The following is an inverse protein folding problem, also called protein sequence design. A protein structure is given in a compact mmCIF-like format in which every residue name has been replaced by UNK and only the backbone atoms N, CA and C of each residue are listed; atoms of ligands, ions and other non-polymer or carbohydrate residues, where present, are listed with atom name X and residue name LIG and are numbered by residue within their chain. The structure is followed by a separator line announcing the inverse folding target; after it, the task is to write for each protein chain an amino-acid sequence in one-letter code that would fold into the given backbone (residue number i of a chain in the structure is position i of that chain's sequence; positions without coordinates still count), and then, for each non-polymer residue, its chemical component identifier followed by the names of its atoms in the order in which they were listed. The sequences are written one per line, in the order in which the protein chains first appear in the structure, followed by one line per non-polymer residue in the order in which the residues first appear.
data_IF_383680712600
#
_entry.id   IF_383680712600
#
_cell.length_a   1.000
_cell.length_b   1.000
_cell.length_c   1.000
_cell.angle_alpha   90.00
_cell.angle_beta   90.00
_cell.angle_gamma   90.00
#
_symmetry.space_group_name_H-M   'P 1'
#
loop_
_entity.id
_entity.type
_entity.pdbx_description
1 polymer ?
#
# COMPACT_ATOMS: atom_id res chain seq x y z
N UNK A 1 0.36 12.39 -25.92
CA UNK A 1 1.13 12.26 -24.94
C UNK A 1 0.36 13.71 -24.01
N UNK A 2 0.62 14.76 -24.06
CA UNK A 2 -0.24 15.92 -23.12
C UNK A 2 -1.62 15.65 -23.10
N UNK A 3 -2.37 15.21 -23.86
CA UNK A 3 -3.96 14.98 -24.09
C UNK A 3 -4.19 13.95 -23.08
N UNK A 4 -3.66 13.10 -22.94
CA UNK A 4 -3.46 12.09 -22.13
C UNK A 4 -3.37 12.72 -20.71
N UNK A 5 -2.25 13.21 -20.38
CA UNK A 5 -1.73 13.43 -19.35
C UNK A 5 -3.01 14.51 -18.83
N UNK A 6 -3.76 15.31 -19.18
CA UNK A 6 -4.80 16.03 -18.96
C UNK A 6 -5.84 15.93 -18.58
N UNK A 7 -6.20 15.27 -19.43
CA UNK A 7 -7.46 14.16 -19.34
C UNK A 7 -7.22 13.31 -17.77
N UNK A 8 -6.28 12.89 -18.24
CA UNK A 8 -6.36 12.27 -16.22
C UNK A 8 -6.37 12.69 -15.35
N UNK A 9 -5.27 13.82 -15.07
CA UNK A 9 -5.32 14.75 -13.98
C UNK A 9 -6.93 15.77 -14.10
N UNK A 10 -8.17 15.45 -15.04
CA UNK A 10 -8.95 16.46 -14.90
C UNK A 10 -9.58 15.44 -14.19
N UNK A 11 -9.92 14.20 -14.85
CA UNK A 11 -10.54 12.49 -14.08
C UNK A 11 -10.06 12.92 -12.30
N UNK A 12 -8.85 12.92 -11.68
CA UNK A 12 -9.10 13.13 -10.32
C UNK A 12 -9.78 13.84 -9.67
N UNK A 13 -10.11 15.38 -10.08
CA UNK A 13 -10.86 16.24 -9.49
C UNK A 13 -12.06 15.84 -9.26
N UNK A 14 -12.95 15.22 -10.09
CA UNK A 14 -14.47 14.71 -9.73
C UNK A 14 -14.10 13.18 -8.74
N UNK A 15 -13.11 12.82 -9.08
CA UNK A 15 -12.77 11.22 -7.88
C UNK A 15 -12.39 11.84 -6.55
N UNK A 16 -12.00 13.21 -6.33
CA UNK A 16 -11.24 13.63 -5.12
C UNK A 16 -12.39 14.25 -4.38
N UNK A 17 -13.38 14.70 -5.35
CA UNK A 17 -15.01 15.60 -4.79
C UNK A 17 -15.94 13.68 -3.94
N UNK A 18 -15.83 12.88 -5.23
CA UNK A 18 -16.68 11.72 -4.71
C UNK A 18 -16.23 11.45 -3.56
N UNK A 19 -14.82 11.05 -3.62
CA UNK A 19 -14.26 10.50 -1.82
C UNK A 19 -14.25 11.48 -1.12
N UNK A 20 -13.98 12.84 -0.95
CA UNK A 20 -14.49 13.83 -0.07
C UNK A 20 -15.83 13.74 0.55
N UNK A 21 -16.88 13.78 -0.48
CA UNK A 21 -18.11 13.41 -0.51
C UNK A 21 -18.64 11.78 0.26
N UNK A 22 -18.06 11.23 0.02
CA UNK A 22 -17.96 9.57 0.84
C UNK A 22 -17.88 9.47 1.97
N UNK A 23 -17.06 10.17 2.17
CA UNK A 23 -15.98 10.19 3.76
C UNK A 23 -17.02 11.47 5.10
N UNK A 24 -17.49 12.22 4.40
CA UNK A 24 -18.05 13.32 4.53
C UNK A 24 -19.59 13.11 5.04
N UNK A 25 -19.95 12.53 3.96
CA UNK A 25 -21.42 11.45 4.44
C UNK A 25 -21.04 10.29 5.26
N UNK A 26 -20.23 9.24 5.56
CA UNK A 26 -20.16 8.42 6.12
C UNK A 26 -19.84 9.09 7.97
N UNK A 27 -19.38 10.39 7.91
CA UNK A 27 -19.28 10.40 9.19
C UNK A 27 -20.69 11.03 9.54
N UNK A 28 -21.64 11.72 9.21
CA UNK A 28 -22.61 12.12 9.21
C UNK A 28 -24.13 10.75 9.48
N UNK A 29 -23.60 9.59 8.67
CA UNK A 29 -24.37 8.06 8.44
C UNK A 29 -24.20 7.75 10.41
N UNK A 30 -23.22 8.07 11.12
CA UNK A 30 -22.27 7.33 12.07
C UNK A 30 -23.60 7.50 13.36
N UNK A 31 -23.71 6.84 14.35
CA UNK A 31 -24.61 7.28 15.30
C UNK A 31 -24.05 7.57 16.68
N UNK A 32 -23.91 9.26 16.73
CA UNK A 32 -23.56 10.12 17.74
C UNK A 32 -23.15 11.91 17.58
N UNK A 33 -23.07 12.02 18.42
CA UNK A 33 -23.15 13.52 18.19
C UNK A 33 -21.50 13.86 18.10
N UNK A 34 -21.14 14.43 16.60
CA UNK A 34 -19.56 14.21 17.31
C UNK A 34 -19.27 15.56 17.58
N UNK A 35 -19.79 16.70 18.36
CA UNK A 35 -19.37 17.60 19.78
C UNK A 35 -19.21 17.08 20.67
N UNK A 36 -20.26 15.78 21.39
CA UNK A 36 -20.14 14.96 22.43
C UNK A 36 -18.74 13.74 22.34
N UNK A 37 -19.10 13.52 21.12
CA UNK A 37 -17.09 12.42 21.18
C UNK A 37 -16.51 13.40 21.31
N UNK A 38 -16.02 14.84 20.50
CA UNK A 38 -14.89 15.87 21.10
C UNK A 38 -14.44 16.47 22.58
N UNK A 39 -15.55 16.48 23.07
CA UNK A 39 -15.77 16.70 24.48
C UNK A 39 -15.79 15.76 25.63
N UNK A 40 -16.17 14.57 25.19
CA UNK A 40 -16.56 13.51 25.82
C UNK A 40 -18.04 13.80 26.75
N UNK A 41 -18.40 12.68 27.35
CA UNK A 41 -19.97 12.16 28.26
C UNK A 41 -19.70 13.17 29.39
N UNK A 42 -18.82 13.78 29.67
CA UNK A 42 -19.21 14.93 30.92
C UNK A 42 -18.78 16.50 30.11
N UNK A 43 -19.22 16.68 29.24
CA UNK A 43 -19.55 18.20 28.31
C UNK A 43 -20.59 18.84 29.32
N UNK A 44 -20.19 19.95 29.47
CA UNK A 44 -21.91 20.75 30.01
C UNK A 44 -22.55 20.94 28.73
N UNK A 45 -23.85 21.17 28.42
CA UNK A 45 -24.62 21.74 27.37
C UNK A 45 -23.48 22.87 26.93
N UNK A 46 -23.15 24.02 27.51
CA UNK A 46 -22.52 25.13 27.13
C UNK A 46 -21.62 25.06 25.79
N UNK A 47 -20.55 23.87 26.59
CA UNK A 47 -19.18 23.49 25.66
C UNK A 47 -19.86 22.71 24.90
N UNK A 48 -20.99 21.80 24.59
CA UNK A 48 -21.30 21.38 23.52
C UNK A 48 -22.23 22.40 22.82
N UNK A 49 -22.71 23.34 23.16
CA UNK A 49 -23.24 24.24 22.02
C UNK A 49 -21.76 25.07 21.26
N UNK A 50 -21.14 25.84 21.75
CA UNK A 50 -19.72 26.31 21.14
C UNK A 50 -19.16 25.10 20.55
N UNK A 51 -18.97 23.89 20.41
CA UNK A 51 -17.97 23.65 19.73
C UNK A 51 -19.51 22.99 18.08
N UNK A 52 -20.82 22.79 18.43
CA UNK A 52 -21.28 22.50 17.31
C UNK A 52 -21.33 23.88 16.63
N UNK A 53 -21.26 25.30 17.08
CA UNK A 53 -21.21 26.25 16.64
C UNK A 53 -20.08 26.02 15.88
N UNK A 54 -18.86 26.42 16.30
CA UNK A 54 -17.69 26.40 16.12
C UNK A 54 -17.35 25.45 14.88
N UNK A 55 -17.71 23.82 15.05
CA UNK A 55 -17.78 23.07 13.69
C UNK A 55 -18.76 23.52 12.68
N UNK A 56 -19.76 24.33 13.15
CA UNK A 56 -20.85 24.59 12.25
C UNK A 56 -22.01 22.97 11.79
N UNK A 57 -21.87 22.88 12.83
CA UNK A 57 -22.73 20.99 13.14
C UNK A 57 -24.18 21.80 13.24
N UNK A 58 -24.80 22.80 13.47
CA UNK A 58 -25.75 23.46 13.23
C UNK A 58 -26.53 24.28 11.86
N UNK A 59 -25.13 24.17 11.03
CA UNK A 59 -25.75 24.21 9.26
C UNK A 59 -26.52 23.33 8.72
N UNK A 60 -26.79 23.95 7.71
CA UNK A 60 -27.69 22.73 6.54
C UNK A 60 -26.51 21.98 6.23
N UNK A 61 -26.58 20.67 5.57
CA UNK A 61 -24.92 19.86 5.36
C UNK A 61 -24.61 20.06 4.01
N UNK A 62 -25.32 20.76 3.41
CA UNK A 62 -24.27 21.40 2.17
C UNK A 62 -23.01 22.76 2.75
N UNK A 63 -23.93 23.18 3.67
CA UNK A 63 -22.91 24.36 4.07
C UNK A 63 -21.75 23.62 4.65
N UNK A 64 -22.07 22.69 5.42
CA UNK A 64 -20.98 21.58 6.03
C UNK A 64 -19.91 21.64 5.29
N UNK A 65 -20.84 21.04 4.32
CA UNK A 65 -19.92 19.90 3.29
C UNK A 65 -18.71 21.61 2.96
N UNK A 66 -19.47 22.35 2.86
CA UNK A 66 -18.52 23.59 1.98
C UNK A 66 -17.20 23.97 2.92
N UNK A 67 -17.34 24.11 4.08
CA UNK A 67 -16.74 24.46 5.12
C UNK A 67 -15.50 23.46 5.18
N UNK A 68 -15.94 21.81 5.62
CA UNK A 68 -15.55 20.76 5.37
C UNK A 68 -13.86 20.95 3.94
N UNK A 69 -14.52 20.66 2.94
CA UNK A 69 -13.68 21.25 1.62
C UNK A 69 -12.92 22.22 1.60
N UNK A 70 -13.90 23.46 2.42
CA UNK A 70 -12.71 24.63 2.53
C UNK A 70 -11.63 24.46 3.69
N UNK A 71 -11.67 23.76 4.28
CA UNK A 71 -10.50 23.44 5.01
C UNK A 71 -9.58 22.28 4.89
N UNK A 72 -9.77 21.23 4.21
CA UNK A 72 -9.11 20.69 3.09
C UNK A 72 -8.32 21.07 2.27
N UNK A 73 -8.76 22.37 1.42
CA UNK A 73 -8.15 23.17 1.02
C UNK A 73 -6.92 23.65 1.05
N UNK A 74 -7.07 24.04 2.63
CA UNK A 74 -5.86 24.82 3.48
C UNK A 74 -4.85 23.64 3.92
N UNK A 75 -5.31 22.52 3.73
CA UNK A 75 -4.36 21.07 4.53
C UNK A 75 -4.88 20.98 5.66
N UNK A 76 -6.16 21.56 6.32
CA UNK A 76 -6.49 21.20 7.59
C UNK A 76 -7.21 19.57 7.68
N UNK A 77 -6.50 19.16 7.93
CA UNK A 77 -7.18 17.74 8.65
C UNK A 77 -8.28 17.44 10.03
N UNK A 78 -8.02 18.49 10.63
CA UNK A 78 -8.49 18.28 12.02
C UNK A 78 -7.69 17.65 12.79
N UNK A 79 -7.90 17.93 14.59
CA UNK A 79 -7.33 17.46 14.96
C UNK A 79 -7.13 15.65 15.68
N UNK A 80 -6.68 14.94 16.14
CA UNK A 80 -7.35 13.82 16.72
C UNK A 80 -7.95 14.08 18.41
N UNK A 81 -9.00 12.97 18.42
CA UNK A 81 -9.29 13.40 20.00
C UNK A 81 -8.56 12.72 21.27
N UNK A 82 -7.56 11.83 20.98
CA UNK A 82 -7.26 11.27 22.24
C UNK A 82 -5.65 11.92 22.01
N UNK A 83 -4.78 12.22 20.98
CA UNK A 83 -3.49 12.84 21.40
C UNK A 83 -3.56 14.59 21.27
N UNK A 84 -4.55 14.84 20.86
CA UNK A 84 -5.15 16.14 20.66
C UNK A 84 -3.65 17.31 19.21
N UNK A 85 -3.40 16.07 18.84
CA UNK A 85 -2.27 15.97 17.76
C UNK A 85 -2.85 16.80 16.25
N UNK A 86 -2.49 17.38 15.39
CA UNK A 86 -2.89 17.91 14.26
C UNK A 86 -3.30 16.42 13.63
N UNK A 87 -3.96 15.60 13.08
CA UNK A 87 -4.10 14.19 12.41
C UNK A 87 -3.09 14.44 11.07
N UNK A 88 -2.69 15.58 10.46
CA UNK A 88 -1.15 15.67 9.49
C UNK A 88 -0.32 15.46 9.99
N UNK A 89 0.10 15.72 11.45
CA UNK A 89 1.26 15.33 12.25
C UNK A 89 1.77 13.78 11.97
N UNK A 90 0.25 13.27 12.98
CA UNK A 90 0.20 11.84 12.58
C UNK A 90 0.38 10.69 11.42
N UNK A 91 -0.06 11.36 10.70
CA UNK A 91 0.11 11.42 9.50
C UNK A 91 1.57 10.83 8.96
N UNK A 92 2.09 12.28 9.17
CA UNK A 92 4.14 12.05 8.68
C UNK A 92 4.48 11.35 9.56
N UNK A 93 4.48 10.87 10.66
CA UNK A 93 4.56 10.00 11.44
C UNK A 93 4.20 8.31 11.32
N UNK A 94 3.19 8.35 10.43
CA UNK A 94 3.30 6.71 10.34
C UNK A 94 3.31 6.18 9.18
N UNK A 95 3.31 7.55 8.09
CA UNK A 95 3.31 6.66 6.35
C UNK A 95 4.36 6.83 6.41
N UNK A 96 5.60 6.66 6.69
CA UNK A 96 7.39 5.98 6.51
C UNK A 96 6.81 4.87 6.62
N UNK A 97 5.99 4.06 8.13
CA UNK A 97 6.19 2.66 8.29
C UNK A 97 5.35 1.66 7.49
N UNK A 98 4.44 2.44 7.15
CA UNK A 98 3.46 1.22 6.07
C UNK A 98 3.64 1.55 4.70
N UNK A 99 4.67 2.54 4.33
CA UNK A 99 5.36 3.13 2.64
C UNK A 99 6.79 2.06 2.70
N UNK A 100 7.39 1.91 3.59
CA UNK A 100 8.52 1.28 4.18
C UNK A 100 8.33 -0.10 4.32
N UNK A 101 7.22 -0.67 4.65
CA UNK A 101 6.81 -2.28 4.65
C UNK A 101 6.42 -2.47 3.35
N UNK A 102 5.11 -1.52 2.87
CA UNK A 102 4.62 -1.79 1.25
C UNK A 102 5.59 -1.87 0.13
N UNK A 103 6.55 -1.06 0.36
CA UNK A 103 7.98 -1.16 -0.74
C UNK A 103 8.88 -2.34 -0.50
N UNK A 104 9.03 -2.75 0.31
CA UNK A 104 9.50 -4.28 1.03
C UNK A 104 8.92 -5.31 0.23
N UNK A 105 7.93 -5.11 0.71
CA UNK A 105 6.82 -6.32 0.32
C UNK A 105 6.68 -6.34 -1.23
N UNK A 106 6.41 -5.44 -1.91
CA UNK A 106 6.32 -5.16 -3.49
C UNK A 106 7.68 -5.38 -3.91
N UNK A 107 9.20 -5.28 -3.03
CA UNK A 107 10.33 -5.76 -3.71
C UNK A 107 9.84 -7.45 -3.70
N UNK A 108 9.80 -7.87 -2.87
CA UNK A 108 10.04 -9.56 -2.54
C UNK A 108 8.82 -10.10 -3.32
N UNK A 109 7.53 -9.37 -3.94
CA UNK A 109 6.36 -10.10 -4.75
C UNK A 109 7.07 -9.87 -6.15
N UNK A 110 7.60 -8.70 -6.63
CA UNK A 110 8.49 -8.56 -7.75
C UNK A 110 9.46 -9.51 -8.33
N UNK A 111 10.47 -9.73 -7.33
CA UNK A 111 11.73 -10.46 -7.16
C UNK A 111 10.92 -12.26 -7.61
N UNK A 112 9.87 -12.45 -6.81
CA UNK A 112 9.90 -14.11 -6.48
C UNK A 112 8.61 -14.28 -7.69
N UNK A 113 7.59 -13.06 -7.66
CA UNK A 113 6.46 -13.59 -8.97
C UNK A 113 7.14 -13.53 -10.09
N UNK A 114 8.22 -12.92 -10.56
CA UNK A 114 8.87 -12.92 -11.76
C UNK A 114 9.70 -14.18 -11.98
N UNK A 115 10.16 -14.49 -11.00
CA UNK A 115 11.26 -15.77 -10.95
C UNK A 115 10.21 -17.01 -10.95
N UNK A 116 9.10 -16.87 -10.02
CA UNK A 116 8.81 -17.62 -10.44
C UNK A 116 7.32 -18.28 -11.69
N UNK A 117 7.05 -17.01 -12.20
CA UNK A 117 6.16 -16.81 -13.68
C UNK A 117 7.02 -17.45 -14.87
N UNK A 118 8.66 -17.10 -14.65
CA UNK A 118 9.87 -17.23 -16.38
C UNK A 118 9.80 -18.57 -16.02
N UNK A 119 9.96 -19.26 -14.62
CA UNK A 119 10.20 -21.26 -14.63
C UNK A 119 9.56 -21.98 -14.88
N UNK A 120 7.95 -21.31 -14.41
CA UNK A 120 6.63 -22.29 -15.05
C UNK A 120 6.41 -21.82 -16.83
N UNK A 121 6.64 -20.60 -17.18
CA UNK A 121 6.21 -20.70 -18.60
C UNK A 121 7.26 -21.25 -19.51
N UNK A 122 8.66 -21.00 -18.81
CA UNK A 122 9.83 -21.95 -19.68
C UNK A 122 9.99 -23.39 -19.68
N UNK A 123 9.14 -24.04 -18.50
CA UNK A 123 9.00 -24.81 -18.03
C UNK A 123 7.25 -26.19 -18.29
N UNK A 124 6.57 -25.18 -18.98
CA UNK A 124 5.20 -25.49 -19.45
C UNK A 124 4.85 -26.86 -19.32
N UNK A 125 3.90 -27.30 -17.98
CA UNK A 125 3.15 -28.85 -17.78
C UNK A 125 4.46 -29.49 -17.35
N UNK A 126 5.50 -28.90 -16.87
CA UNK A 126 6.42 -29.65 -16.00
C UNK A 126 5.79 -29.62 -14.46
N UNK A 127 6.89 -30.49 -13.71
CA UNK A 127 6.18 -30.49 -12.38
C UNK A 127 7.41 -28.99 -11.49
N UNK A 128 7.77 -28.40 -12.02
CA UNK A 128 8.15 -26.44 -11.83
C UNK A 128 6.92 -25.78 -11.66
N UNK A 129 6.45 -26.36 -13.17
CA UNK A 129 5.17 -25.21 -13.59
C UNK A 129 4.43 -25.31 -12.36
N UNK A 130 3.57 -26.39 -12.28
CA UNK A 130 2.45 -27.59 -11.61
C UNK A 130 3.26 -26.45 -9.36
N UNK A 131 4.32 -26.85 -9.10
CA UNK A 131 4.52 -26.33 -8.08
C UNK A 131 5.02 -25.08 -8.04
N UNK A 132 4.98 -24.28 -8.56
CA UNK A 132 5.56 -22.93 -8.76
C UNK A 132 3.75 -22.34 -8.83
N UNK A 133 2.89 -22.76 -9.74
CA UNK A 133 1.62 -22.33 -9.96
C UNK A 133 0.91 -22.91 -7.91
N UNK A 134 1.32 -23.99 -7.81
CA UNK A 134 0.39 -24.48 -6.87
C UNK A 134 0.77 -23.56 -5.48
N UNK A 135 2.23 -23.59 -5.58
CA UNK A 135 2.40 -22.22 -4.11
C UNK A 135 2.12 -21.32 -4.15
N UNK A 136 1.80 -20.22 -5.30
CA UNK A 136 1.25 -19.11 -5.48
C UNK A 136 -0.12 -19.25 -5.27
N UNK A 137 -0.89 -20.18 -5.42
CA UNK A 137 -2.76 -20.58 -5.43
C UNK A 137 -2.73 -20.94 -3.46
N UNK A 138 -1.80 -21.68 -2.69
CA UNK A 138 -1.31 -21.74 -1.36
C UNK A 138 -1.29 -20.14 -1.05
N UNK A 139 -0.45 -19.22 -1.66
CA UNK A 139 -0.24 -17.58 -0.89
C UNK A 139 -1.34 -16.89 -1.01
N UNK A 140 -2.22 -17.36 -1.89
CA UNK A 140 -3.14 -16.46 -2.14
C UNK A 140 -4.93 -17.12 -1.36
N UNK A 141 -4.82 -18.51 -0.76
CA UNK A 141 -5.65 -18.79 -0.35
C UNK A 141 -5.97 -19.00 1.07
N UNK A 142 -4.74 -18.85 1.27
CA UNK A 142 -4.30 -18.20 3.05
C UNK A 142 -4.87 -17.06 3.80
N UNK A 143 -5.56 -16.92 4.56
CA UNK A 143 -5.60 -15.62 5.20
C UNK A 143 -4.26 -14.97 6.03
N UNK A 144 -3.98 -14.06 4.89
CA UNK A 144 -2.90 -13.03 5.83
C UNK A 144 -2.63 -13.07 6.62
N UNK A 145 -3.72 -12.82 7.93
CA UNK A 145 -3.23 -12.44 9.44
C UNK A 145 -3.19 -13.77 10.22
N UNK A 146 -3.55 -14.74 9.29
CA UNK A 146 -3.43 -16.57 9.98
C UNK A 146 -1.74 -16.78 9.24
N UNK A 147 -1.56 -16.52 7.87
CA UNK A 147 0.12 -17.07 7.89
C UNK A 147 1.17 -15.70 8.49
N UNK A 148 0.83 -14.96 9.00
CA UNK A 148 1.66 -13.69 9.60
C UNK A 148 1.71 -14.52 11.10
N UNK A 149 0.52 -14.98 11.49
CA UNK A 149 0.54 -15.92 13.34
C UNK A 149 1.03 -16.92 13.08
N UNK A 150 1.31 -17.72 11.81
CA UNK A 150 2.01 -18.99 11.66
C UNK A 150 3.67 -18.93 11.88
N UNK A 151 4.00 -17.40 10.88
CA UNK A 151 5.65 -17.11 10.71
C UNK A 151 6.20 -16.61 12.37
N UNK A 152 5.07 -16.04 13.02
CA UNK A 152 5.27 -15.52 14.21
C UNK A 152 5.72 -16.98 14.88
N UNK A 153 5.10 -18.04 14.90
CA UNK A 153 5.01 -19.15 15.53
C UNK A 153 6.24 -20.00 15.39
N UNK A 154 6.51 -20.05 14.37
CA UNK A 154 7.70 -20.55 13.38
C UNK A 154 8.93 -20.34 13.69
N UNK A 155 9.16 -19.00 13.68
CA UNK A 155 9.83 -17.89 12.88
C UNK A 155 10.50 -17.49 14.46
N UNK A 156 9.43 -16.89 15.05
CA UNK A 156 10.50 -15.99 15.95
C UNK A 156 10.03 -16.79 17.37
N UNK A 157 9.37 -17.45 17.96
CA UNK A 157 9.04 -18.39 18.90
C UNK A 157 9.45 -19.62 18.98
N UNK A 158 9.48 -20.70 18.32
CA UNK A 158 9.86 -21.92 18.24
C UNK A 158 11.49 -21.72 17.74
N UNK A 159 11.89 -20.88 16.37
CA UNK A 159 13.40 -20.87 15.99
C UNK A 159 14.39 -19.82 16.48
N UNK A 160 13.52 -19.03 17.31
CA UNK A 160 14.04 -17.34 17.38
C UNK A 160 15.27 -16.99 16.32
N UNK A 161 14.47 -16.94 15.29
CA UNK A 161 15.32 -16.24 14.02
C UNK A 161 14.97 -15.57 13.68
N UNK A 162 13.92 -14.76 13.70
CA UNK A 162 13.01 -13.38 13.23
C UNK A 162 12.53 -12.51 14.95
N UNK A 163 12.48 -11.35 15.21
CA UNK A 163 11.47 -10.68 15.65
C UNK A 163 10.46 -10.72 16.02
N UNK A 164 9.21 -11.04 16.73
CA UNK A 164 8.03 -11.34 16.85
C UNK A 164 7.17 -10.10 16.36
N UNK A 165 7.47 -9.02 16.81
CA UNK A 165 6.72 -7.71 16.54
C UNK A 165 7.56 -6.43 16.26
N UNK A 166 7.09 -5.21 15.91
CA UNK A 166 7.79 -3.76 16.31
C UNK A 166 8.81 -3.50 15.05
N UNK A 167 9.26 -2.40 14.96
CA UNK A 167 10.04 -2.10 13.60
C UNK A 167 11.42 -1.98 14.11
N UNK A 168 12.00 -2.10 15.59
CA UNK A 168 13.29 -2.29 16.06
C UNK A 168 12.98 -2.56 17.36
N UNK A 169 14.09 -3.22 17.96
CA UNK A 169 14.49 -3.28 18.83
C UNK A 169 14.48 -2.35 20.01
N UNK A 170 14.01 -2.49 21.64
CA UNK A 170 13.78 -1.62 22.43
C UNK A 170 15.40 -1.68 22.96
N UNK A 171 16.12 -1.88 22.78
CA UNK A 171 17.60 -2.01 23.06
C UNK A 171 18.67 -0.58 21.66
N UNK A 172 17.70 -0.82 20.65
CA UNK A 172 18.83 -0.11 19.56
C UNK A 172 17.78 1.27 19.40
N UNK A 173 18.89 2.19 19.44
CA UNK A 173 18.59 3.41 19.44
C UNK A 173 19.00 3.94 17.70
N UNK A 174 18.13 5.11 17.46
CA UNK A 174 18.10 5.40 16.28
C UNK A 174 17.89 6.58 16.20
N UNK A 175 18.30 7.93 15.64
CA UNK A 175 18.72 8.91 15.59
C UNK A 175 16.93 8.89 14.37
N UNK A 176 15.62 9.48 14.63
CA UNK A 176 14.74 9.61 13.25
C UNK A 176 14.72 11.24 12.76
N UNK A 177 15.27 10.95 11.44
CA UNK A 177 15.34 12.12 10.69
C UNK A 177 14.26 12.16 9.66
N UNK A 178 13.82 10.82 9.03
CA UNK A 178 12.49 11.02 7.75
C UNK A 178 11.22 9.73 8.88
N UNK A 179 11.67 9.12 9.21
CA UNK A 179 10.47 8.12 9.82
C UNK A 179 10.73 6.73 8.83
N UNK A 180 11.27 6.97 8.19
CA UNK A 180 12.10 5.54 7.08
C UNK A 180 13.16 5.08 8.18
N UNK A 181 12.47 3.89 8.97
CA UNK A 181 13.86 3.16 9.68
C UNK A 181 14.95 2.46 8.92
N UNK A 182 15.05 2.10 8.07
CA UNK A 182 15.95 2.02 6.93
C UNK A 182 16.81 2.71 6.62
N UNK A 183 16.12 3.75 5.71
CA UNK A 183 16.86 4.38 4.97
C UNK A 183 17.57 5.93 6.74
N UNK A 184 16.83 5.90 7.27
CA UNK A 184 17.42 6.76 8.69
C UNK A 184 18.36 6.08 9.57
N UNK A 185 18.63 4.69 9.40
CA UNK A 185 19.73 4.02 9.88
C UNK A 185 21.37 3.90 8.93
N UNK A 186 20.82 4.10 7.46
CA UNK A 186 21.96 4.31 6.56
C UNK A 186 22.33 5.94 7.00
N UNK A 187 21.48 6.96 6.74
CA UNK A 187 21.89 8.32 6.72
C UNK A 187 22.61 8.75 8.12
N UNK A 188 22.26 8.08 8.87
CA UNK A 188 23.01 7.79 10.96
C UNK A 188 24.41 6.96 10.60
N UNK A 189 24.87 6.08 10.00
CA UNK A 189 25.68 5.92 9.54
C UNK A 189 25.74 4.26 10.64
N UNK A 190 23.92 4.30 11.07
CA UNK A 190 24.07 3.61 12.14
C UNK A 190 23.53 1.71 11.93
N UNK A 191 24.77 0.91 11.81
CA UNK A 191 24.85 -0.18 10.79
C UNK A 191 24.08 -1.09 11.92
N UNK A 192 24.51 -1.52 13.47
CA UNK A 192 23.46 -2.34 14.42
C UNK A 192 22.12 -1.70 14.38
N UNK A 193 21.50 -0.57 13.93
CA UNK A 193 19.57 -0.29 13.80
C UNK A 193 19.37 -0.44 12.21
N UNK A 194 20.11 -0.54 11.31
CA UNK A 194 19.66 -0.98 9.83
C UNK A 194 19.85 -2.32 9.98
N UNK A 195 20.93 -3.48 10.71
CA UNK A 195 20.52 -4.76 10.45
C UNK A 195 19.28 -4.99 11.28
N UNK A 196 19.06 -4.84 12.52
CA UNK A 196 17.98 -5.06 13.23
C UNK A 196 16.89 -4.26 12.46
N UNK A 197 15.87 -3.24 11.81
CA UNK A 197 15.39 -2.72 11.28
C UNK A 197 14.89 -3.50 10.00
N UNK A 198 15.90 -4.12 9.54
CA UNK A 198 15.87 -5.45 8.32
C UNK A 198 15.02 -6.76 8.97
N UNK A 199 16.00 -6.61 9.82
CA UNK A 199 15.10 -8.20 10.89
C UNK A 199 14.10 -7.98 10.89
N UNK A 200 13.58 -7.31 11.76
CA UNK A 200 12.12 -6.92 11.97
C UNK A 200 11.15 -6.58 10.77
N UNK A 201 11.71 -6.01 9.59
CA UNK A 201 10.72 -6.02 8.33
C UNK A 201 10.32 -7.26 7.28
N UNK A 202 11.17 -8.47 7.63
CA UNK A 202 10.98 -9.82 6.76
C UNK A 202 9.84 -10.26 7.06
N UNK A 203 9.59 -10.66 8.19
CA UNK A 203 8.27 -11.70 8.54
C UNK A 203 7.48 -10.73 8.19
N UNK A 204 6.99 -9.49 8.73
CA UNK A 204 5.69 -8.70 8.03
C UNK A 204 5.70 -8.67 6.55
N UNK A 205 6.86 -8.46 5.78
CA UNK A 205 7.00 -8.21 4.52
C UNK A 205 6.70 -9.08 3.59
N UNK A 206 7.15 -10.26 4.44
CA UNK A 206 6.61 -11.70 3.11
C UNK A 206 5.68 -12.20 3.57
N UNK A 207 5.04 -11.98 4.92
CA UNK A 207 3.57 -11.67 4.96
C UNK A 207 2.64 -11.38 3.76
N UNK A 208 2.75 -9.75 3.69
CA UNK A 208 2.50 -8.60 2.82
C UNK A 208 2.56 -9.18 1.39
N UNK A 209 3.53 -9.69 1.02
CA UNK A 209 3.85 -9.97 -0.04
C UNK A 209 3.16 -11.36 -1.23
N UNK A 210 2.91 -12.12 0.00
CA UNK A 210 2.53 -13.37 -0.87
C UNK A 210 1.01 -13.12 -1.75
N UNK A 211 0.01 -12.57 -1.17
CA UNK A 211 -0.96 -12.23 -2.76
C UNK A 211 -0.42 -11.48 -3.63
N UNK A 212 0.53 -10.51 -3.68
CA UNK A 212 1.09 -10.14 -5.31
C UNK A 212 1.97 -10.61 -5.82
N UNK A 213 2.71 -11.71 -4.72
CA UNK A 213 3.71 -12.45 -5.74
C UNK A 213 2.65 -13.44 -6.43
N UNK A 214 1.92 -14.01 -5.98
CA UNK A 214 0.85 -14.94 -6.55
C UNK A 214 -0.12 -14.05 -7.98
N UNK A 215 -0.46 -13.21 -7.95
CA UNK A 215 -0.84 -12.30 -9.01
C UNK A 215 0.50 -11.87 -10.28
N UNK A 216 1.42 -11.83 -9.57
CA UNK A 216 2.90 -10.99 -10.39
C UNK A 216 3.07 -12.39 -11.07
N UNK A 217 3.19 -13.53 -10.68
CA UNK A 217 3.89 -14.80 -10.98
C UNK A 217 2.86 -15.51 -12.29
N UNK A 218 1.29 -15.20 -11.99
CA UNK A 218 0.40 -15.97 -12.70
C UNK A 218 0.48 -14.98 -14.08
N UNK A 219 0.92 -13.23 -13.72
CA UNK A 219 0.84 -12.67 -14.85
C UNK A 219 1.97 -12.64 -15.63
N UNK A 220 3.04 -12.93 -15.25
CA UNK A 220 4.56 -13.06 -15.82
C UNK A 220 4.66 -14.15 -16.56
N UNK A 221 3.88 -15.43 -15.89
CA UNK A 221 3.59 -16.45 -17.04
C UNK A 221 2.73 -16.34 -18.33
N UNK A 222 1.63 -16.03 -17.96
CA UNK A 222 0.83 -15.86 -18.96
C UNK A 222 1.81 -14.68 -20.04
N UNK A 223 2.10 -13.54 -19.80
CA UNK A 223 2.52 -13.03 -21.06
C UNK A 223 3.60 -13.65 -21.12
N UNK A 224 4.32 -14.05 -20.72
CA UNK A 224 5.95 -15.46 -21.09
C UNK A 224 5.17 -16.01 -22.48
N UNK A 225 4.52 -16.98 -21.93
CA UNK A 225 4.19 -17.84 -23.00
C UNK A 225 3.29 -17.07 -23.93
N UNK A 226 2.49 -15.95 -23.87
CA UNK A 226 2.23 -15.48 -24.98
C UNK A 226 3.55 -15.09 -26.35
N UNK A 227 3.99 -14.28 -25.96
CA UNK A 227 5.28 -14.33 -26.26
C UNK A 227 6.31 -14.87 -26.94
N UNK A 228 6.73 -15.94 -26.19
CA UNK A 228 7.61 -17.46 -26.62
C UNK A 228 6.92 -18.27 -27.61
N UNK A 229 5.59 -17.56 -27.83
CA UNK A 229 5.00 -18.06 -29.25
C UNK A 229 4.99 -17.73 -30.55
N UNK A 230 5.59 -15.75 -30.72
CA UNK A 230 5.46 -15.02 -31.53
C UNK A 230 7.01 -15.72 -32.19
N UNK A 231 6.52 -15.45 -33.64
CA UNK A 231 7.63 -15.73 -35.01
C UNK A 231 9.18 -15.08 -34.72
N UNK A 232 9.09 -13.78 -33.99
CA UNK A 232 10.31 -13.37 -34.02
C UNK A 232 10.95 -14.04 -32.91
N UNK A 233 10.71 -14.61 -32.05
CA UNK A 233 10.99 -15.73 -31.06
C UNK A 233 11.55 -16.76 -31.77
N UNK A 234 10.83 -17.46 -32.36
CA UNK A 234 11.23 -18.75 -33.05
C UNK A 234 12.20 -18.34 -34.60
N UNK A 235 12.45 -17.05 -34.94
CA UNK A 235 13.63 -16.67 -35.64
C UNK A 235 15.18 -16.21 -34.57
N UNK A 236 15.10 -16.05 -33.34
CA UNK A 236 15.87 -15.68 -32.56
C UNK A 236 16.49 -17.37 -32.39
N UNK A 237 15.69 -17.95 -32.34
CA UNK A 237 16.00 -19.55 -31.83
C UNK A 237 16.54 -20.23 -33.12
N UNK A 238 15.93 -19.72 -34.22
CA UNK A 238 16.41 -20.18 -35.67
C UNK A 238 18.13 -19.71 -36.16
N UNK A 239 18.43 -18.42 -35.23
CA UNK A 239 19.56 -17.48 -35.53
C UNK A 239 20.67 -18.56 -34.32
N UNK A 240 20.32 -19.57 -33.85
CA UNK A 240 20.80 -20.15 -32.69
C UNK A 240 21.71 -19.45 -31.46
N UNK A 241 21.21 -18.56 -31.22
CA UNK A 241 20.71 -17.73 -29.72
C UNK A 241 20.52 -18.41 -28.56
N UNK A 242 21.50 -18.55 -27.77
CA UNK A 242 21.20 -19.28 -26.73
C UNK A 242 19.90 -18.69 -25.69
N UNK A 243 19.05 -19.93 -25.10
CA UNK A 243 18.36 -20.03 -24.27
C UNK A 243 18.03 -18.48 -23.19
N UNK A 244 19.18 -18.65 -22.92
CA UNK A 244 18.97 -17.32 -21.87
C UNK A 244 18.93 -15.91 -22.66
N UNK A 245 19.64 -15.51 -23.40
CA UNK A 245 19.27 -14.69 -24.65
C UNK A 245 18.06 -14.68 -25.05
N UNK A 246 17.44 -15.81 -25.91
CA UNK A 246 16.26 -15.96 -25.75
C UNK A 246 14.96 -15.08 -25.09
N UNK A 247 15.21 -16.00 -23.66
CA UNK A 247 14.30 -15.89 -22.64
C UNK A 247 14.52 -14.40 -22.07
N UNK A 248 15.52 -13.99 -21.33
CA UNK A 248 15.45 -12.68 -20.88
C UNK A 248 15.53 -11.38 -21.70
N UNK A 249 16.38 -11.34 -22.92
CA UNK A 249 16.54 -10.26 -23.66
C UNK A 249 15.18 -9.99 -24.33
N UNK A 250 14.55 -11.13 -25.40
CA UNK A 250 13.81 -10.96 -26.19
C UNK A 250 12.40 -11.24 -25.75
N UNK A 251 12.11 -12.53 -24.97
CA UNK A 251 11.14 -12.45 -24.35
C UNK A 251 10.89 -11.99 -23.08
N UNK A 252 11.22 -12.12 -22.43
CA UNK A 252 10.74 -11.24 -20.46
C UNK A 252 10.86 -9.24 -20.81
N UNK A 253 11.62 -9.08 -21.73
CA UNK A 253 11.26 -7.33 -22.06
C UNK A 253 10.21 -7.05 -22.81
N UNK A 254 9.51 -8.14 -23.61
CA UNK A 254 7.85 -7.81 -23.99
C UNK A 254 7.02 -8.36 -23.24
N UNK A 255 7.31 -9.11 -22.28
CA UNK A 255 6.00 -9.21 -21.42
C UNK A 255 6.28 -9.00 -20.32
N UNK A 256 7.25 -7.45 -20.05
CA UNK A 256 7.08 -6.82 -18.86
C UNK A 256 5.89 -5.84 -18.69
N UNK A 257 5.37 -5.95 -20.08
CA UNK A 257 4.67 -4.18 -20.09
C UNK A 257 3.30 -4.70 -19.20
N UNK A 258 2.83 -5.93 -19.00
CA UNK A 258 1.27 -5.92 -18.56
C UNK A 258 1.73 -6.49 -17.16
N UNK A 259 3.18 -6.86 -16.96
CA UNK A 259 3.83 -7.01 -15.18
C UNK A 259 3.93 -5.87 -14.90
N UNK A 260 4.44 -4.66 -15.43
CA UNK A 260 4.70 -3.64 -14.82
C UNK A 260 3.13 -3.09 -14.60
N UNK A 261 2.69 -2.80 -15.46
CA UNK A 261 1.17 -2.47 -14.99
C UNK A 261 0.59 -3.13 -13.99
N UNK A 262 0.84 -4.69 -13.70
CA UNK A 262 0.09 -5.77 -12.65
C UNK A 262 1.01 -4.84 -10.98
N UNK A 263 2.09 -4.77 -11.17
CA UNK A 263 2.70 -5.22 -10.38
C UNK A 263 2.41 -2.88 -9.34
N UNK A 264 2.36 -2.04 -10.43
CA UNK A 264 1.92 -0.56 -10.13
C UNK A 264 0.72 -0.98 -9.69
N UNK A 265 -0.47 -1.61 -10.10
CA UNK A 265 -1.56 -1.64 -9.28
C UNK A 265 -1.56 -2.57 -7.90
N UNK A 266 -0.56 -3.48 -7.87
CA UNK A 266 -0.42 -4.33 -6.85
C UNK A 266 -0.03 -3.12 -5.37
N UNK A 267 1.30 -2.18 -6.02
CA UNK A 267 1.51 -1.21 -4.87
C UNK A 267 0.24 -0.51 -4.17
N UNK A 268 -0.39 -0.35 -5.07
CA UNK A 268 -1.73 0.63 -4.60
C UNK A 268 -2.19 0.15 -3.68
N UNK A 269 -2.74 -1.02 -4.06
CA UNK A 269 -3.16 -2.07 -2.74
C UNK A 269 -2.54 -2.55 -1.56
N UNK A 270 -1.14 -2.45 -1.54
CA UNK A 270 -0.29 -2.43 -0.56
C UNK A 270 -0.58 -1.45 0.51
N UNK A 271 -0.16 -0.61 -0.08
CA UNK A 271 -0.61 0.76 0.50
C UNK A 271 -2.06 0.91 1.72
N UNK A 272 -2.83 0.38 0.86
CA UNK A 272 -4.69 0.23 1.70
C UNK A 272 -4.38 -0.48 2.27
N UNK A 273 -3.74 -1.78 2.34
CA UNK A 273 -4.37 -3.10 2.26
C UNK A 273 -3.74 -3.60 3.95
N UNK A 274 -2.36 -3.01 4.12
CA UNK A 274 -1.72 -3.69 5.20
C UNK A 274 -2.05 -3.82 6.69
N UNK A 275 -3.64 -3.38 7.18
CA UNK A 275 -4.03 -3.27 8.13
C UNK A 275 -4.25 -4.20 9.25
N UNK A 276 -4.63 -5.91 8.65
CA UNK A 276 -4.23 -6.44 9.23
C UNK A 276 -2.64 -7.09 10.27
N UNK A 277 -1.70 -6.91 8.75
CA UNK A 277 -0.74 -7.30 8.90
C UNK A 277 0.38 -6.71 9.75
N UNK A 278 -0.36 -4.95 9.63
CA UNK A 278 0.65 -3.96 10.77
C UNK A 278 -0.17 -4.14 11.96
N UNK A 279 -1.11 -4.40 12.46
CA UNK A 279 -2.11 -4.89 13.70
C UNK A 279 -1.03 -6.16 14.69
N UNK A 280 -0.93 -7.33 13.19
CA UNK A 280 -0.62 -8.50 14.22
C UNK A 280 0.89 -8.44 14.40
N UNK A 281 1.59 -7.53 13.52
CA UNK A 281 3.08 -7.52 14.03
C UNK A 281 3.26 -6.41 14.93
N UNK A 282 2.65 -5.70 15.34
CA UNK A 282 2.48 -4.15 16.28
C UNK A 282 3.02 -3.36 15.19
N UNK A 283 3.35 -3.28 13.92
CA UNK A 283 4.03 -1.87 12.69
C UNK A 283 3.12 -0.82 13.26
N UNK A 284 3.95 0.21 13.47
CA UNK A 284 3.08 1.42 13.63
C UNK A 284 2.73 2.39 12.70
N UNK A 285 2.14 1.59 11.78
CA UNK A 285 1.56 2.06 10.51
C UNK A 285 0.61 2.77 10.10
N UNK A 286 -0.13 3.12 9.28
CA UNK A 286 -1.26 4.13 9.26
C UNK A 286 -2.91 3.18 9.31
N UNK A 287 -2.11 1.91 8.84
CA UNK A 287 -3.45 1.18 8.70
C UNK A 287 -3.99 0.34 10.26
N UNK A 288 -2.51 0.07 10.95
CA UNK A 288 -2.98 0.08 12.74
C UNK A 288 -3.90 1.29 12.79
N UNK A 289 -3.04 2.28 12.80
CA UNK A 289 -3.41 4.05 13.34
C UNK A 289 -4.81 4.22 12.85
N UNK A 290 -5.48 3.86 11.94
CA UNK A 290 -7.13 3.78 11.45
C UNK A 290 -7.96 2.64 11.82
N UNK A 291 -7.07 1.42 12.20
CA UNK A 291 -8.49 0.77 12.95
C UNK A 291 -8.47 0.81 14.10
N UNK A 292 -6.79 1.46 14.73
CA UNK A 292 -7.64 1.90 16.46
C UNK A 292 -8.24 3.32 16.11
N UNK A 293 -8.50 4.06 15.41
CA UNK A 293 -9.04 5.08 15.33
C UNK A 293 -10.60 4.67 15.24
N UNK A 294 -10.78 3.77 14.35
CA UNK A 294 -12.12 3.28 14.06
C UNK A 294 -12.67 2.41 15.59
N UNK A 295 -11.94 2.14 16.04
CA UNK A 295 -12.38 1.31 17.31
C UNK A 295 -12.77 2.55 18.49
N UNK A 296 -12.21 3.45 18.51
CA UNK A 296 -11.67 4.75 19.31
C UNK A 296 -13.39 5.96 18.87
N UNK A 297 -13.70 5.82 17.90
CA UNK A 297 -14.64 6.68 16.78
C UNK A 297 -13.86 8.03 16.81
N UNK A 298 -12.33 7.90 16.71
CA UNK A 298 -11.77 9.50 16.45
C UNK A 298 -12.31 9.60 15.02
N UNK A 299 -13.70 9.99 14.81
CA UNK A 299 -13.91 10.57 13.08
C UNK A 299 -13.18 11.32 13.03
N UNK A 300 -11.92 12.55 13.39
CA UNK A 300 -11.08 13.06 12.47
C UNK A 300 -9.53 12.32 11.70
N UNK A 301 -9.31 11.35 12.58
CA UNK A 301 -8.62 10.37 11.93
C UNK A 301 -9.01 9.71 11.00
N UNK A 302 -10.35 9.08 11.37
CA UNK A 302 -10.80 8.45 10.16
C UNK A 302 -10.84 8.85 8.56
N UNK A 303 -11.92 10.55 8.64
CA UNK A 303 -11.85 10.89 7.95
C UNK A 303 -10.57 11.58 7.19
N UNK A 304 -9.69 11.96 7.82
CA UNK A 304 -8.35 12.65 7.47
C UNK A 304 -7.38 11.27 6.86
N UNK A 305 -7.58 10.31 7.68
CA UNK A 305 -6.69 9.13 7.01
C UNK A 305 -7.16 8.49 6.13
N UNK A 306 -8.48 8.41 5.71
CA UNK A 306 -9.23 7.65 4.74
C UNK A 306 -9.11 8.81 3.37
N UNK A 307 -9.04 10.33 3.63
CA UNK A 307 -9.06 11.42 2.57
C UNK A 307 -7.50 10.86 2.21
N UNK A 308 -6.71 10.78 2.83
CA UNK A 308 -4.99 10.68 2.61
C UNK A 308 -4.58 9.35 1.93
N UNK A 309 -5.31 8.36 2.00
CA UNK A 309 -4.87 7.25 1.79
C UNK A 309 -5.78 7.48 0.60
N UNK A 310 -6.82 7.23 -0.01
CA UNK A 310 -7.42 7.39 -1.06
C UNK A 310 -6.90 8.39 -2.06
N UNK A 311 -6.04 9.91 -1.76
CA UNK A 311 -5.61 10.38 -2.60
C UNK A 311 -4.20 10.01 -2.80
N UNK A 312 -3.36 9.40 -2.02
CA UNK A 312 -2.20 8.84 -2.40
C UNK A 312 -2.43 7.72 -3.33
N UNK A 313 -3.37 6.89 -3.44
CA UNK A 313 -4.03 5.66 -4.57
C UNK A 313 -4.24 6.07 -5.50
N UNK A 314 -4.56 7.02 -5.87
CA UNK A 314 -5.61 7.60 -7.09
C UNK A 314 -3.89 8.17 -7.57
N UNK A 315 -3.24 9.04 -6.94
CA UNK A 315 -1.91 9.51 -7.18
C UNK A 315 -0.99 8.74 -7.72
N UNK A 316 -0.69 7.47 -6.78
CA UNK A 316 -0.26 6.45 -7.78
C UNK A 316 -0.70 5.76 -8.56
N UNK A 317 -1.91 5.43 -8.76
CA UNK A 317 -2.48 5.12 -9.99
C UNK A 317 -2.03 6.01 -10.77
N UNK A 318 -2.27 7.44 -10.51
CA UNK A 318 -2.12 8.16 -12.19
C UNK A 318 -0.08 7.95 -12.60
N UNK A 319 0.55 7.62 -11.35
CA UNK A 319 2.12 7.64 -11.74
C UNK A 319 1.79 6.01 -12.51
N UNK A 320 1.42 4.80 -12.31
CA UNK A 320 1.40 4.13 -13.18
C UNK A 320 0.93 4.14 -14.35
N UNK A 321 -0.36 4.88 -14.52
CA UNK A 321 -0.91 4.51 -16.02
C UNK A 321 0.04 5.58 -16.75
N UNK A 322 0.77 6.83 -16.39
CA UNK A 322 1.71 7.32 -17.04
C UNK A 322 3.11 6.64 -16.96
N UNK A 323 3.34 6.04 -16.45
CA UNK A 323 4.28 5.19 -16.73
C UNK A 323 4.23 4.56 -17.77
N UNK A 324 2.81 3.51 -18.33
CA UNK A 324 2.50 2.50 -19.00
C UNK A 324 2.16 3.37 -20.46
N UNK A 325 1.80 4.70 -20.38
CA UNK A 325 1.67 5.09 -21.86
C UNK A 325 3.40 5.43 -22.36
N UNK A 326 4.27 5.76 -21.24
CA UNK A 326 5.62 6.16 -21.73
C UNK A 326 6.25 4.75 -22.19
N UNK A 327 6.02 3.62 -21.38
CA UNK A 327 6.50 2.49 -21.71
C UNK A 327 6.16 1.36 -22.93
N UNK A 328 4.41 1.94 -23.17
CA UNK A 328 3.91 1.29 -24.54
C UNK A 328 3.44 2.66 -25.14
N UNK A 329 4.47 3.45 -26.38
CA UNK A 329 3.65 4.49 -27.28
C UNK A 329 2.51 4.24 -27.97
N UNK A 330 2.19 3.08 -28.14
CA UNK A 330 1.06 2.64 -29.03
C UNK A 330 -0.34 2.81 -28.57
N UNK A 331 -0.11 3.42 -27.29
CA UNK A 331 -1.65 3.78 -26.55
C UNK A 331 -1.71 4.75 -26.34
N UNK A 332 -1.39 5.78 -26.68
CA UNK A 332 -1.11 7.47 -26.80
C UNK A 332 -2.16 8.15 -27.80
N UNK A 333 -2.67 7.04 -28.86
CA UNK A 333 -3.40 7.52 -30.05
C UNK A 333 -4.63 7.22 -30.29
N UNK A 334 -5.70 6.53 -28.86
CA UNK A 334 -6.56 6.65 -28.62
C UNK A 334 -6.68 7.51 -27.63
#
# INVERSE_FOLDING_TARGET
MLAYIIRRMLILIPTLIGVSLIVFTMLHLTPGDPAELLLGERATDEALHQVREHLGLNEPLYVQYGMFVKRLMKGDLGETIRTRQKVWTEIKQRFPATMELSLVALMISCVMGIILGIISATKQYSIFDYLSMLGALIGVSMPIFWLGLVFMLIFSLNLGWLPISGRLSTDVDLSIVTNFYILDAILTGNWAAFKDAVWHIIMPAITLSTIPTAIVARMTRSAMLEVLRQDYIKTAKAKGLSRFKVVFKHALRNAMIPVITTIGLQFGVLLCGAILTETIFAWPGMGKWMYDAVMQRDYMVIQGGTLFISTLFILINLVVDLLYAVINPRISVQ
#
